data_IF_276101997654
#
_entry.id   IF_276101997654
#
_cell.length_a   1.000
_cell.length_b   1.000
_cell.length_c   1.000
_cell.angle_alpha   90.00
_cell.angle_beta   90.00
_cell.angle_gamma   90.00
#
_symmetry.space_group_name_H-M   'P 1'
#
loop_
_entity.id
_entity.type
_entity.pdbx_description
1 polymer ?
#
# COMPACT_ATOMS: atom_id res chain seq x y z
N UNK A 1 -2.17 -0.78 -19.82
CA UNK A 1 -2.47 0.84 -19.25
C UNK A 1 -2.68 1.57 -20.38
N UNK A 2 -4.44 1.94 -20.16
CA UNK A 2 -4.72 3.14 -21.56
C UNK A 2 -4.20 4.55 -20.74
N UNK A 3 -4.05 5.30 -20.98
CA UNK A 3 -3.93 6.89 -20.85
C UNK A 3 -4.60 7.84 -21.62
N UNK A 4 -5.13 8.74 -20.97
CA UNK A 4 -6.06 9.56 -20.66
C UNK A 4 -5.32 11.03 -20.79
N UNK A 5 -4.74 11.65 -22.00
CA UNK A 5 -3.66 12.88 -21.59
C UNK A 5 -4.39 13.79 -21.56
N UNK A 6 -4.39 14.62 -20.73
CA UNK A 6 -4.88 16.25 -20.51
C UNK A 6 -4.00 17.18 -20.95
N UNK A 7 -4.21 18.35 -21.29
CA UNK A 7 -3.38 19.50 -21.55
C UNK A 7 -3.94 20.36 -20.34
N UNK A 8 -3.31 21.81 -20.46
CA UNK A 8 -3.25 22.43 -19.03
C UNK A 8 -5.06 23.32 -18.61
N UNK A 9 -5.79 23.65 -19.71
CA UNK A 9 -6.90 23.43 -19.85
C UNK A 9 -7.74 22.60 -19.06
N UNK A 10 -7.52 21.44 -19.98
CA UNK A 10 -8.41 20.50 -19.66
C UNK A 10 -8.37 19.94 -17.99
N UNK A 11 -6.74 19.97 -17.73
CA UNK A 11 -6.34 19.77 -16.48
C UNK A 11 -7.07 20.93 -15.66
N UNK A 12 -6.99 21.87 -15.71
CA UNK A 12 -7.96 22.96 -15.09
C UNK A 12 -9.39 23.05 -14.42
N UNK A 13 -9.97 22.63 -15.59
CA UNK A 13 -11.37 22.06 -15.57
C UNK A 13 -11.27 21.25 -14.77
N UNK A 14 -10.74 20.02 -15.13
CA UNK A 14 -11.63 19.12 -13.81
C UNK A 14 -10.64 19.00 -12.52
N UNK A 15 -9.64 19.73 -12.06
CA UNK A 15 -9.22 20.15 -11.01
C UNK A 15 -10.35 20.82 -9.84
N UNK A 16 -11.05 22.12 -10.85
CA UNK A 16 -11.75 22.85 -10.39
C UNK A 16 -13.28 22.29 -9.96
N UNK A 17 -13.70 21.36 -11.16
CA UNK A 17 -14.72 20.29 -10.57
C UNK A 17 -14.40 19.37 -9.81
N UNK A 18 -13.28 18.93 -9.45
CA UNK A 18 -13.12 18.17 -8.72
C UNK A 18 -13.40 18.46 -7.13
N UNK A 19 -12.49 19.67 -6.57
CA UNK A 19 -12.48 20.38 -5.42
C UNK A 19 -13.82 21.02 -5.38
N UNK A 20 -14.55 21.31 -6.00
CA UNK A 20 -16.04 22.20 -6.20
C UNK A 20 -17.03 20.52 -5.61
N UNK A 21 -16.66 19.23 -5.64
CA UNK A 21 -17.40 18.17 -6.00
C UNK A 21 -17.84 17.60 -4.48
N UNK A 22 -19.25 17.66 -4.27
CA UNK A 22 -19.98 17.04 -2.86
C UNK A 22 -19.00 15.53 -2.49
N UNK A 23 -18.60 15.58 -1.58
CA UNK A 23 -18.41 14.11 -0.89
C UNK A 23 -19.79 13.47 -0.02
N UNK A 24 -19.71 12.59 0.03
CA UNK A 24 -20.87 11.82 1.31
C UNK A 24 -20.18 12.48 2.68
N UNK A 25 -21.38 12.73 2.94
CA UNK A 25 -21.70 12.67 4.51
C UNK A 25 -21.00 12.19 5.43
N UNK A 26 -19.68 12.36 6.43
CA UNK A 26 -19.05 11.10 7.22
C UNK A 26 -20.21 10.96 8.21
N UNK A 27 -20.43 9.62 8.78
CA UNK A 27 -21.35 9.27 9.88
C UNK A 27 -20.59 10.18 11.16
N UNK A 28 -21.51 10.45 11.87
CA UNK A 28 -21.30 11.30 13.28
C UNK A 28 -20.58 10.28 14.10
N UNK A 29 -20.21 9.61 14.61
CA UNK A 29 -19.41 8.47 15.23
C UNK A 29 -17.81 8.57 14.18
N UNK A 30 -17.38 9.25 13.00
CA UNK A 30 -16.41 8.65 11.90
C UNK A 30 -15.27 10.33 12.19
N UNK A 31 -14.19 10.05 13.03
CA UNK A 31 -13.13 11.03 13.22
C UNK A 31 -12.30 10.73 11.49
N UNK A 32 -12.41 11.98 10.58
CA UNK A 32 -11.50 11.43 9.37
C UNK A 32 -10.17 11.20 9.83
N UNK A 33 -9.77 10.06 9.87
CA UNK A 33 -8.31 9.67 9.72
C UNK A 33 -8.40 8.97 8.43
N UNK A 34 -7.83 9.64 7.36
CA UNK A 34 -7.33 9.29 6.06
C UNK A 34 -6.14 8.36 6.68
N UNK A 35 -5.97 6.99 5.70
CA UNK A 35 -4.46 6.34 5.59
C UNK A 35 -4.06 7.26 4.47
N UNK A 36 -2.80 7.94 4.86
CA UNK A 36 -1.89 8.77 4.16
C UNK A 36 -1.61 8.19 2.40
N UNK A 37 -1.36 6.75 2.33
CA UNK A 37 -0.73 6.73 1.56
C UNK A 37 -1.78 6.14 0.61
N UNK A 38 -3.15 5.92 1.09
CA UNK A 38 -4.51 5.73 -0.11
C UNK A 38 -5.76 6.72 0.22
N UNK A 39 -4.99 8.21 0.06
CA UNK A 39 -6.04 9.57 0.11
C UNK A 39 -6.87 8.75 -0.96
N UNK A 40 -7.83 9.59 -0.67
CA UNK A 40 -8.88 10.19 -1.79
C UNK A 40 -8.77 11.29 -2.74
N UNK A 41 -9.01 10.99 -4.00
CA UNK A 41 -8.43 12.07 -5.34
C UNK A 41 -8.80 13.65 -4.65
N UNK A 42 -9.76 13.67 -4.56
CA UNK A 42 -10.44 15.40 -3.93
C UNK A 42 -9.67 15.97 -2.83
N UNK A 43 -9.09 14.81 -1.79
CA UNK A 43 -8.47 15.06 -0.67
C UNK A 43 -7.10 15.74 -1.21
N UNK A 44 -6.45 14.95 -2.07
CA UNK A 44 -5.07 14.85 -3.14
C UNK A 44 -5.02 16.42 -3.65
N UNK A 45 -6.04 16.77 -4.50
CA UNK A 45 -6.93 18.04 -4.70
C UNK A 45 -6.68 19.59 -3.63
N UNK A 46 -7.62 18.96 -3.16
CA UNK A 46 -7.34 19.94 -1.84
C UNK A 46 -5.89 20.68 -1.40
N UNK A 47 -4.91 19.54 -1.15
CA UNK A 47 -3.59 19.93 -0.58
C UNK A 47 -2.98 20.57 -1.95
N UNK A 48 -3.24 20.98 -3.40
CA UNK A 48 -2.67 21.55 -4.06
C UNK A 48 -2.90 21.68 -5.62
N UNK A 49 -2.93 22.45 -6.62
CA UNK A 49 -3.40 22.34 -7.76
C UNK A 49 -2.07 21.21 -8.53
N UNK A 50 -1.12 21.17 -8.43
CA UNK A 50 -0.31 20.34 -8.46
C UNK A 50 0.26 18.58 -7.91
N UNK A 51 -0.53 18.68 -6.67
CA UNK A 51 -0.69 17.23 -5.87
C UNK A 51 -1.23 16.00 -7.44
N UNK A 52 -1.99 15.90 -7.61
CA UNK A 52 -2.71 14.96 -8.44
C UNK A 52 -0.86 14.98 -9.84
N UNK A 53 -0.62 15.54 -9.85
CA UNK A 53 0.50 15.19 -10.70
C UNK A 53 1.63 14.96 -10.39
N UNK A 54 1.80 15.07 -9.36
CA UNK A 54 3.16 14.34 -8.54
C UNK A 54 2.79 12.95 -8.10
N UNK A 55 1.37 12.64 -7.87
CA UNK A 55 0.29 11.29 -7.60
C UNK A 55 0.09 10.67 -8.75
N UNK A 56 -1.23 10.42 -8.70
CA UNK A 56 -1.93 9.33 -9.82
C UNK A 56 -2.29 10.02 -10.95
N UNK A 57 -1.91 11.32 -11.31
CA UNK A 57 -1.64 11.82 -12.68
C UNK A 57 -0.82 12.34 -12.75
N UNK A 58 0.39 11.40 -12.79
CA UNK A 58 1.78 11.80 -13.43
C UNK A 58 2.29 11.63 -14.41
N UNK A 59 2.86 12.03 -15.60
CA UNK A 59 2.62 12.21 -17.22
C UNK A 59 4.17 11.38 -16.92
N UNK A 60 5.25 11.38 -16.12
CA UNK A 60 6.51 11.18 -16.35
C UNK A 60 6.37 9.38 -16.85
N UNK A 61 7.26 9.85 -18.28
CA UNK A 61 7.34 8.66 -19.42
C UNK A 61 6.62 8.42 -19.95
N UNK A 62 5.28 9.38 -20.30
CA UNK A 62 4.39 8.98 -21.05
C UNK A 62 4.54 10.14 -21.91
N UNK A 63 4.65 9.42 -23.45
CA UNK A 63 4.56 10.38 -24.76
C UNK A 63 3.29 10.17 -25.32
N UNK A 64 2.72 11.30 -25.21
CA UNK A 64 1.35 11.52 -26.36
C UNK A 64 1.98 11.37 -27.70
N UNK A 65 1.60 10.78 -28.68
CA UNK A 65 1.77 10.23 -30.37
C UNK A 65 1.04 11.51 -30.69
N UNK A 66 -0.02 12.22 -29.92
CA UNK A 66 -0.69 13.09 -30.97
C UNK A 66 0.17 14.59 -31.36
N UNK A 67 0.95 14.37 -30.20
CA UNK A 67 1.91 15.82 -29.83
C UNK A 67 3.47 15.71 -29.88
N UNK A 68 3.88 14.16 -30.19
CA UNK A 68 5.18 13.53 -29.54
C UNK A 68 5.78 14.01 -28.20
N UNK A 69 4.97 14.74 -27.36
CA UNK A 69 5.15 15.51 -26.10
C UNK A 69 4.61 14.80 -24.82
N UNK A 70 5.39 15.06 -23.82
CA UNK A 70 4.81 14.47 -22.44
C UNK A 70 3.63 15.66 -21.93
N UNK A 71 2.49 14.67 -21.78
CA UNK A 71 1.29 15.42 -21.40
C UNK A 71 1.56 16.19 -20.23
N UNK A 72 0.38 17.84 -19.77
CA UNK A 72 0.61 18.07 -18.97
C UNK A 72 0.35 16.74 -17.26
N UNK A 73 -0.75 15.96 -18.27
CA UNK A 73 -0.87 14.89 -16.72
C UNK A 73 -1.90 14.29 -17.29
N UNK A 74 -2.29 13.04 -16.95
CA UNK A 74 -2.54 11.80 -17.24
C UNK A 74 -3.46 10.77 -16.43
N UNK A 75 -4.63 10.63 -16.65
CA UNK A 75 -5.04 9.48 -16.17
C UNK A 75 -4.78 8.02 -17.03
N UNK A 76 -4.65 6.61 -16.12
CA UNK A 76 -4.48 5.70 -16.26
C UNK A 76 -5.69 4.89 -16.17
N UNK A 77 -5.64 4.14 -16.82
CA UNK A 77 -7.21 2.59 -16.96
C UNK A 77 -6.24 1.74 -16.83
N UNK A 78 -6.68 0.30 -15.84
CA UNK A 78 -6.02 -0.95 -15.82
C UNK A 78 -7.33 -1.53 -16.17
N UNK A 79 -6.77 -2.63 -17.07
CA UNK A 79 -7.78 -3.49 -17.17
C UNK A 79 -8.48 -4.20 -16.21
N UNK A 80 -9.14 -4.84 -15.62
CA UNK A 80 -9.94 -5.48 -14.62
C UNK A 80 -10.18 -6.78 -15.11
N UNK A 81 -10.65 -6.87 -15.81
CA UNK A 81 -11.13 -8.19 -16.46
C UNK A 81 -10.54 -8.86 -17.65
N UNK A 82 -10.57 -10.26 -17.65
CA UNK A 82 -10.07 -10.68 -18.94
C UNK A 82 -10.86 -10.53 -20.58
N UNK A 83 -11.86 -9.59 -20.70
CA UNK A 83 -12.78 -9.96 -21.52
C UNK A 83 -12.11 -8.18 -22.13
N UNK A 84 -11.59 -7.58 -21.16
CA UNK A 84 -11.10 -6.19 -21.69
C UNK A 84 -12.13 -5.28 -22.01
N UNK A 85 -13.74 -5.38 -21.30
CA UNK A 85 -14.71 -4.33 -20.92
C UNK A 85 -14.82 -3.80 -20.33
N UNK A 86 -14.23 -4.24 -19.27
CA UNK A 86 -13.93 -3.42 -17.95
C UNK A 86 -12.35 -3.08 -17.63
N UNK A 87 -12.67 -1.52 -16.98
CA UNK A 87 -10.95 -0.87 -16.51
C UNK A 87 -11.50 -0.02 -15.54
N UNK A 88 -10.31 -0.08 -14.40
CA UNK A 88 -10.33 0.79 -13.42
C UNK A 88 -9.83 2.44 -13.65
N UNK A 89 -9.99 3.16 -12.78
CA UNK A 89 -9.15 4.32 -12.65
C UNK A 89 -8.39 4.20 -11.25
N UNK A 90 -6.63 4.09 -12.16
CA UNK A 90 -5.51 3.93 -11.48
C UNK A 90 -5.43 4.37 -10.09
N UNK A 91 -5.29 4.94 -9.17
CA UNK A 91 -5.46 5.72 -8.07
C UNK A 91 -6.57 6.89 -7.81
N UNK A 92 -7.58 6.90 -8.00
CA UNK A 92 -8.53 7.40 -7.83
C UNK A 92 -9.76 7.15 -7.10
N UNK A 93 -9.35 6.18 -5.99
CA UNK A 93 -10.03 6.42 -4.65
C UNK A 93 -10.40 7.28 -4.39
N UNK A 94 -11.71 7.62 -4.07
CA UNK A 94 -13.09 8.80 -3.81
C UNK A 94 -13.67 8.32 -3.01
N UNK A 95 -14.46 9.75 -2.28
CA UNK A 95 -15.65 9.55 -1.41
C UNK A 95 -16.73 10.30 -1.88
N UNK A 96 -16.52 10.62 -3.23
CA UNK A 96 -17.89 11.33 -3.85
C UNK A 96 -19.05 10.90 -4.02
N UNK A 97 -19.80 11.89 -4.02
CA UNK A 97 -21.37 11.20 -3.83
C UNK A 97 -21.30 10.84 -5.19
N UNK A 98 -22.10 9.64 -6.15
CA UNK A 98 -21.80 9.03 -7.24
C UNK A 98 -22.50 9.95 -8.15
N UNK A 99 -23.39 10.95 -8.10
CA UNK A 99 -23.69 11.97 -8.99
C UNK A 99 -22.59 12.69 -9.59
N UNK A 100 -22.07 13.29 -8.19
CA UNK A 100 -20.82 13.58 -8.67
C UNK A 100 -19.28 13.15 -9.30
N UNK A 101 -19.47 12.15 -8.84
CA UNK A 101 -18.18 11.13 -9.39
C UNK A 101 -18.23 10.80 -10.96
N UNK A 102 -19.47 10.92 -11.41
CA UNK A 102 -20.07 10.49 -12.84
C UNK A 102 -19.70 12.21 -13.66
N UNK A 103 -20.34 13.33 -13.17
CA UNK A 103 -20.08 14.16 -13.21
C UNK A 103 -18.66 14.80 -13.47
N UNK A 104 -17.87 14.41 -12.60
CA UNK A 104 -16.46 15.06 -12.44
C UNK A 104 -15.14 14.00 -13.21
N UNK A 105 -15.78 12.30 -13.40
CA UNK A 105 -15.01 11.43 -14.05
C UNK A 105 -14.94 12.04 -15.98
N UNK A 106 -16.10 12.25 -16.35
CA UNK A 106 -16.58 12.36 -17.36
C UNK A 106 -15.65 13.87 -18.08
N UNK A 107 -15.25 14.57 -17.19
CA UNK A 107 -14.24 15.66 -17.66
C UNK A 107 -12.52 14.81 -18.04
N UNK A 108 -12.86 13.66 -18.22
CA UNK A 108 -11.00 12.93 -18.09
C UNK A 108 -11.33 13.23 -19.58
N UNK A 109 -10.66 13.43 -20.26
CA UNK A 109 -10.33 13.48 -22.07
C UNK A 109 -10.13 11.75 -22.42
N UNK A 110 -11.68 11.40 -23.21
CA UNK A 110 -11.97 10.13 -23.82
C UNK A 110 -12.97 9.33 -22.82
N UNK A 111 -13.54 9.94 -21.41
CA UNK A 111 -14.05 9.59 -20.65
C UNK A 111 -15.54 10.04 -21.00
N UNK A 112 -15.73 10.89 -22.02
CA UNK A 112 -16.92 11.85 -21.85
C UNK A 112 -18.33 11.24 -21.80
N UNK A 113 -17.93 10.32 -22.49
CA UNK A 113 -19.45 9.01 -22.76
C UNK A 113 -18.93 7.80 -21.65
N UNK A 114 -18.31 7.93 -20.81
CA UNK A 114 -17.50 6.59 -20.16
C UNK A 114 -19.20 6.36 -19.32
N UNK A 115 -19.69 4.49 -19.45
CA UNK A 115 -20.58 3.87 -18.43
C UNK A 115 -19.55 3.13 -17.19
N UNK A 116 -20.81 4.00 -16.00
CA UNK A 116 -19.68 3.57 -14.24
C UNK A 116 -20.29 2.40 -14.50
N UNK A 117 -18.99 0.87 -14.60
CA UNK A 117 -20.32 0.13 -13.79
C UNK A 117 -20.31 -0.14 -12.73
N UNK A 118 -19.36 0.67 -11.92
CA UNK A 118 -19.17 0.17 -10.45
C UNK A 118 -18.33 1.91 -10.21
N UNK A 119 -19.15 2.28 -8.74
CA UNK A 119 -17.94 3.85 -8.38
C UNK A 119 -17.64 3.62 -7.63
N UNK A 120 -16.39 4.45 -7.16
CA UNK A 120 -15.56 4.24 -5.79
C UNK A 120 -15.83 4.82 -4.91
N UNK A 121 -15.21 3.95 -3.86
CA UNK A 121 -15.70 3.93 -2.68
C UNK A 121 -14.68 4.27 -1.95
N UNK A 122 -14.90 4.72 -0.36
CA UNK A 122 -13.77 4.77 0.70
C UNK A 122 -14.15 3.80 1.87
N UNK A 123 -13.63 2.56 2.75
CA UNK A 123 -13.98 1.86 3.25
C UNK A 123 -13.18 2.13 4.70
N UNK A 124 -13.82 2.31 5.71
CA UNK A 124 -13.43 2.51 7.04
C UNK A 124 -13.30 1.21 7.16
N UNK A 125 -11.34 1.00 7.67
CA UNK A 125 -11.01 -0.03 8.35
C UNK A 125 -11.06 -0.30 9.26
N UNK A 126 -11.32 -1.40 10.05
CA UNK A 126 -10.97 -1.65 11.85
C UNK A 126 -9.03 -2.32 12.10
N UNK A 127 -8.51 -1.73 12.87
CA UNK A 127 -7.65 -2.18 13.39
C UNK A 127 -6.94 -2.76 14.57
N UNK A 128 -6.29 -2.82 15.13
CA UNK A 128 -5.86 -3.38 16.59
C UNK A 128 -4.83 -2.39 16.87
N UNK A 129 -4.67 -1.51 17.83
CA UNK A 129 -2.98 -1.04 18.32
C UNK A 129 -2.18 -2.00 18.61
N UNK A 130 -1.50 -2.63 17.38
CA UNK A 130 -0.84 -3.86 17.23
C UNK A 130 0.72 -3.67 18.12
N UNK A 131 1.36 -2.40 18.66
CA UNK A 131 2.38 -2.29 19.60
C UNK A 131 1.99 -2.19 20.80
N UNK A 132 0.33 -2.26 21.39
CA UNK A 132 0.23 -2.92 22.63
C UNK A 132 0.10 -4.30 22.87
N UNK A 133 -0.46 -4.51 21.83
CA UNK A 133 -0.94 -5.83 22.00
C UNK A 133 -0.46 -7.16 21.03
N UNK A 134 0.70 -7.02 20.43
CA UNK A 134 1.26 -7.86 19.90
C UNK A 134 2.73 -8.19 20.01
N UNK A 135 3.44 -9.27 20.00
CA UNK A 135 4.76 -9.77 19.85
C UNK A 135 5.32 -9.99 18.43
N UNK A 136 6.48 -9.84 18.31
CA UNK A 136 7.19 -9.32 16.59
C UNK A 136 6.89 -10.88 15.92
N UNK A 137 6.48 -12.07 16.88
CA UNK A 137 6.05 -13.22 16.45
C UNK A 137 4.67 -13.64 16.32
N UNK A 138 3.69 -12.19 16.46
CA UNK A 138 2.43 -12.08 15.49
C UNK A 138 1.61 -12.47 16.86
N UNK A 139 2.19 -13.40 17.72
CA UNK A 139 1.39 -13.48 19.09
C UNK A 139 0.78 -12.06 20.01
N UNK A 140 -0.41 -12.59 20.51
CA UNK A 140 -1.26 -11.36 21.11
C UNK A 140 0.01 -11.64 22.97
N UNK A 141 -0.22 -10.23 23.12
CA UNK A 141 0.87 -10.38 24.37
C UNK A 141 -0.29 -10.98 25.42
N UNK A 142 -1.02 -10.66 26.11
CA UNK A 142 -2.05 -11.48 26.94
C UNK A 142 -2.40 -13.12 26.84
N UNK A 143 -2.71 -13.35 25.41
CA UNK A 143 -3.25 -14.85 25.12
C UNK A 143 -2.04 -14.88 24.07
N UNK A 144 -0.70 -16.01 24.30
CA UNK A 144 0.28 -16.02 23.53
C UNK A 144 -0.39 -17.45 22.76
N UNK A 145 -1.45 -18.06 22.62
CA UNK A 145 -1.96 -19.04 22.16
C UNK A 145 -3.03 -18.07 20.83
N UNK A 146 -2.89 -17.05 21.07
CA UNK A 146 -3.68 -16.33 19.86
C UNK A 146 -2.68 -15.72 18.55
N UNK A 147 -2.93 -15.60 17.86
CA UNK A 147 -2.61 -14.87 16.45
C UNK A 147 -2.95 -13.68 15.99
N UNK A 148 -2.40 -12.38 15.32
CA UNK A 148 -3.30 -12.06 14.59
C UNK A 148 -2.47 -11.86 12.57
N UNK A 149 -2.76 -11.55 12.04
CA UNK A 149 -2.69 -11.08 11.10
C UNK A 149 -3.18 -10.33 9.66
N UNK A 150 -2.90 -9.35 8.68
CA UNK A 150 -3.59 -9.24 7.56
C UNK A 150 -3.56 -7.90 8.10
N UNK A 151 -4.64 -7.28 7.90
CA UNK A 151 -4.99 -5.90 8.03
C UNK A 151 -5.40 -5.33 9.07
N UNK A 152 -6.20 -6.32 10.04
CA UNK A 152 -6.45 -6.19 11.72
C UNK A 152 -5.06 -6.09 12.38
N UNK A 153 -3.43 -6.07 11.99
CA UNK A 153 -2.99 -5.92 12.34
C UNK A 153 -2.20 -4.41 12.49
N UNK A 154 -2.73 -3.60 11.12
CA UNK A 154 -2.31 -2.54 10.87
C UNK A 154 -1.21 -2.52 9.30
N UNK A 155 -1.07 -3.52 9.19
CA UNK A 155 -0.34 -3.39 7.55
C UNK A 155 -1.93 -3.08 6.72
N UNK A 156 -0.91 -2.19 5.70
CA UNK A 156 -1.79 -1.90 4.72
C UNK A 156 -1.30 -2.55 3.22
N UNK A 157 -2.18 -3.56 2.34
CA UNK A 157 -1.54 -4.03 1.32
C UNK A 157 -1.70 -5.37 1.28
N UNK A 158 -2.01 -5.70 0.00
CA UNK A 158 -2.02 -7.62 -0.07
C UNK A 158 -0.86 -8.76 0.34
N UNK A 159 0.33 -7.95 -0.65
CA UNK A 159 1.66 -8.52 0.07
C UNK A 159 1.70 -8.51 1.42
N UNK A 160 1.44 -7.14 2.67
CA UNK A 160 2.59 -6.93 3.68
C UNK A 160 1.18 -8.18 4.19
N UNK A 161 0.15 -8.21 4.02
CA UNK A 161 -1.42 -8.86 4.49
C UNK A 161 -0.95 -10.69 4.53
N UNK A 162 -0.50 -10.83 3.51
CA UNK A 162 0.46 -12.32 3.12
C UNK A 162 1.25 -12.64 4.11
N UNK A 163 2.36 -11.66 3.86
CA UNK A 163 3.60 -11.45 4.54
C UNK A 163 3.37 -12.01 6.16
N UNK A 164 1.99 -11.10 6.41
CA UNK A 164 1.73 -11.20 8.46
C UNK A 164 1.73 -12.65 8.61
N UNK A 165 0.46 -12.81 7.52
CA UNK A 165 -0.35 -14.24 7.66
C UNK A 165 0.53 -15.27 7.60
N UNK A 166 1.70 -15.32 6.58
CA UNK A 166 2.54 -16.78 6.57
C UNK A 166 3.48 -16.34 8.22
N UNK A 167 3.80 -15.76 8.37
CA UNK A 167 4.42 -15.49 10.07
C UNK A 167 3.77 -16.04 11.07
N UNK A 168 2.69 -15.29 10.99
CA UNK A 168 1.44 -15.85 12.00
C UNK A 168 1.02 -17.33 12.13
N UNK A 169 1.01 -17.63 10.94
CA UNK A 169 0.54 -19.32 11.08
C UNK A 169 1.66 -20.32 11.11
N UNK A 170 2.80 -19.73 10.69
CA UNK A 170 4.44 -20.56 11.00
C UNK A 170 4.59 -20.68 12.43
N UNK A 171 4.06 -19.66 13.08
CA UNK A 171 4.56 -19.67 14.57
C UNK A 171 3.19 -20.48 15.23
N UNK A 172 2.25 -20.03 15.10
CA UNK A 172 0.92 -21.03 15.26
C UNK A 172 1.33 -22.47 15.02
N UNK A 173 1.84 -22.70 13.91
CA UNK A 173 2.13 -24.36 13.59
C UNK A 173 3.63 -24.80 14.30
N UNK A 174 4.17 -23.88 15.01
CA UNK A 174 5.65 -24.51 15.92
C UNK A 174 4.93 -24.15 17.05
N UNK A 175 3.95 -23.51 17.62
CA UNK A 175 3.54 -23.53 18.96
C UNK A 175 2.75 -24.67 19.31
N UNK A 176 2.01 -25.34 18.16
CA UNK A 176 0.97 -26.38 18.15
C UNK A 176 1.96 -27.88 18.45
N UNK A 177 3.15 -27.61 18.11
CA UNK A 177 3.71 -29.11 18.10
C UNK A 177 5.30 -28.53 18.89
N UNK A 178 4.98 -27.81 20.03
CA UNK A 178 6.05 -27.39 20.80
C UNK A 178 7.47 -26.89 20.43
N UNK A 179 7.42 -26.22 19.33
CA UNK A 179 8.49 -25.73 19.28
C UNK A 179 8.66 -24.26 19.38
N UNK A 180 10.06 -23.96 19.39
CA UNK A 180 10.35 -22.25 19.55
C UNK A 180 9.45 -21.82 18.96
N UNK A 181 9.09 -20.32 18.75
CA UNK A 181 8.24 -19.41 17.93
C UNK A 181 10.05 -18.67 17.33
N UNK A 182 9.61 -17.76 15.80
CA UNK A 182 10.65 -17.59 15.03
C UNK A 182 10.11 -16.38 14.72
N UNK A 183 10.96 -14.95 14.59
CA UNK A 183 11.22 -13.55 14.10
C UNK A 183 11.69 -13.61 12.56
N UNK A 184 11.01 -12.92 12.03
CA UNK A 184 11.77 -12.80 10.80
C UNK A 184 12.88 -11.62 10.82
N UNK A 185 13.89 -11.93 10.07
CA UNK A 185 14.84 -10.72 10.31
C UNK A 185 14.93 -9.16 10.00
N UNK A 186 15.55 -8.92 10.84
CA UNK A 186 14.88 -7.21 10.66
C UNK A 186 15.32 -5.93 9.97
N UNK A 187 16.28 -6.65 8.79
CA UNK A 187 16.52 -6.12 7.81
C UNK A 187 15.52 -6.73 6.40
N UNK A 188 14.87 -7.90 6.96
CA UNK A 188 13.33 -8.44 5.58
C UNK A 188 12.59 -7.55 5.95
N UNK A 189 11.73 -7.41 4.32
CA UNK A 189 10.80 -6.58 4.67
C UNK A 189 9.48 -7.33 5.69
N UNK A 190 9.74 -8.25 5.75
CA UNK A 190 8.64 -9.05 6.93
C UNK A 190 9.08 -8.74 8.15
N UNK A 191 10.65 -8.91 8.64
CA UNK A 191 11.09 -8.49 9.64
C UNK A 191 10.58 -6.88 10.37
N UNK A 192 10.88 -6.18 8.88
CA UNK A 192 10.53 -4.44 9.58
C UNK A 192 9.18 -4.60 9.73
N UNK A 193 8.66 -5.40 9.21
CA UNK A 193 6.69 -4.89 9.16
C UNK A 193 6.56 -5.51 10.40
N UNK A 194 6.75 -6.73 10.84
CA UNK A 194 6.87 -7.28 11.95
C UNK A 194 7.22 -6.53 13.24
N UNK A 195 8.20 -6.42 13.47
CA UNK A 195 8.71 -4.98 14.48
C UNK A 195 7.85 -3.91 14.38
N UNK A 196 7.85 -3.36 13.20
CA UNK A 196 6.99 -2.02 13.59
C UNK A 196 5.62 -2.62 13.96
N UNK A 197 4.61 -2.98 13.55
CA UNK A 197 3.80 -3.43 14.19
C UNK A 197 3.75 -3.41 15.15
N UNK A 198 4.78 -4.60 16.00
CA UNK A 198 5.11 -4.70 17.30
C UNK A 198 5.78 -3.79 18.26
N UNK A 199 6.00 -2.97 17.87
CA UNK A 199 6.88 -2.12 18.67
C UNK A 199 6.61 -0.47 18.11
N UNK A 200 5.61 -0.10 17.35
CA UNK A 200 5.69 1.36 16.68
C UNK A 200 4.94 1.81 17.71
N UNK A 201 5.41 3.40 18.35
CA UNK A 201 4.35 4.48 19.02
C UNK A 201 2.80 4.28 19.14
N UNK A 202 2.65 4.02 20.26
CA UNK A 202 1.33 3.15 20.63
C UNK A 202 0.21 4.84 20.30
N UNK A 203 0.70 6.16 20.75
CA UNK A 203 -0.18 7.11 20.98
C UNK A 203 -0.81 7.65 19.37
N UNK A 204 0.08 7.15 18.52
CA UNK A 204 -0.54 7.47 16.83
C UNK A 204 -0.12 6.47 15.82
N UNK A 205 -0.05 5.41 16.47
CA UNK A 205 -0.22 3.97 15.74
C UNK A 205 -1.19 4.50 14.35
N UNK A 206 -0.32 4.45 13.03
CA UNK A 206 -1.22 3.82 11.67
C UNK A 206 -1.07 2.73 11.43
N UNK A 207 -2.14 2.47 10.63
CA UNK A 207 -1.97 1.27 9.17
C UNK A 207 -0.67 1.63 8.35
N UNK A 208 0.41 0.59 8.06
CA UNK A 208 1.74 1.10 7.29
C UNK A 208 1.69 0.25 6.17
N UNK A 209 2.59 0.75 4.87
CA UNK A 209 2.30 -0.60 3.87
C UNK A 209 4.30 -0.64 3.54
N UNK A 210 4.76 -1.79 3.40
CA UNK A 210 6.01 -1.39 3.31
C UNK A 210 6.78 -0.38 2.72
N UNK A 211 7.92 0.12 3.00
CA UNK A 211 8.97 1.17 2.67
C UNK A 211 9.99 1.26 2.69
N UNK A 212 11.07 1.59 2.05
CA UNK A 212 12.39 1.77 2.46
C UNK A 212 12.79 2.47 3.44
N UNK A 213 11.55 3.30 4.57
CA UNK A 213 12.28 3.96 5.37
C UNK A 213 11.64 2.90 6.67
N UNK A 214 10.91 2.00 6.61
CA UNK A 214 11.07 0.78 7.82
C UNK A 214 11.79 -0.09 7.68
N UNK A 215 12.78 -0.40 6.26
CA UNK A 215 13.96 -1.19 6.17
C UNK A 215 15.20 -0.69 7.18
N UNK A 216 15.94 -1.45 7.78
CA UNK A 216 16.95 -1.26 8.41
C UNK A 216 17.60 -0.42 7.57
N UNK A 217 18.45 0.93 8.11
CA UNK A 217 18.77 1.62 7.02
C UNK A 217 20.71 1.35 6.74
N UNK A 218 20.79 1.35 5.80
CA UNK A 218 22.75 1.36 4.93
C UNK A 218 23.47 2.07 6.12
N UNK A 219 24.63 1.24 6.79
CA UNK A 219 25.52 1.98 7.70
C UNK A 219 25.67 2.93 6.51
N UNK A 220 26.50 4.01 7.28
CA UNK A 220 27.34 5.18 6.17
C UNK A 220 28.15 5.15 5.32
N UNK A 221 29.47 4.15 5.49
CA UNK A 221 29.77 3.73 4.31
C UNK A 221 29.41 3.39 2.82
N UNK A 222 28.49 1.77 3.18
CA UNK A 222 27.11 1.58 2.06
C UNK A 222 26.29 2.77 1.47
N UNK A 223 26.30 3.75 2.63
CA UNK A 223 25.09 4.76 1.90
C UNK A 223 25.68 5.27 1.07
N UNK A 224 27.71 5.99 1.23
CA UNK A 224 28.16 6.82 0.10
C UNK A 224 28.46 6.25 -0.36
N UNK A 225 28.68 4.90 -0.77
CA UNK A 225 29.36 4.11 -1.68
C UNK A 225 28.27 4.24 -3.05
N UNK A 226 26.89 4.65 -3.22
CA UNK A 226 26.28 4.48 -4.49
C UNK A 226 25.58 5.95 -4.52
N UNK A 227 25.58 6.68 -5.45
CA UNK A 227 25.51 8.22 -5.83
C UNK A 227 23.99 7.99 -6.04
N UNK A 228 23.38 7.41 -6.72
CA UNK A 228 21.91 6.74 -7.09
C UNK A 228 21.39 5.90 -5.94
N UNK A 229 20.12 7.23 -5.98
CA UNK A 229 18.72 6.40 -4.79
C UNK A 229 18.58 5.36 -5.19
N UNK A 230 18.49 4.79 -6.59
CA UNK A 230 17.91 3.32 -7.30
C UNK A 230 18.94 2.83 -6.70
N UNK A 231 20.26 2.72 -6.79
CA UNK A 231 21.89 1.77 -6.48
C UNK A 231 21.83 1.98 -4.92
N UNK A 232 21.30 2.40 -4.17
CA UNK A 232 21.15 2.38 -3.01
C UNK A 232 20.21 1.53 -2.43
N UNK A 233 19.02 1.82 -2.97
CA UNK A 233 17.97 0.78 -2.50
C UNK A 233 18.11 -0.56 -3.04
N UNK A 234 18.28 -0.86 -4.28
CA UNK A 234 18.89 -2.26 -4.81
C UNK A 234 19.69 -2.89 -3.31
N UNK A 235 21.22 -2.18 -3.14
CA UNK A 235 21.76 -2.65 -2.34
C UNK A 235 21.04 -2.92 -1.12
N UNK A 236 20.25 -2.23 -0.62
CA UNK A 236 19.30 -2.48 0.85
C UNK A 236 18.79 -3.92 0.72
N UNK A 237 18.33 -3.97 -0.77
CA UNK A 237 17.06 -5.77 -1.37
C UNK A 237 18.31 -6.55 -1.52
N UNK A 238 19.25 -6.31 -2.08
CA UNK A 238 20.08 -7.44 -1.62
C UNK A 238 20.50 -8.16 -0.56
N UNK A 239 20.68 -7.05 0.47
CA UNK A 239 21.54 -7.01 1.77
C UNK A 239 19.72 -7.88 2.77
N UNK A 240 19.03 -7.52 2.18
CA UNK A 240 17.78 -7.93 2.86
C UNK A 240 17.38 -9.63 2.43
N UNK A 241 17.48 -9.18 0.89
CA UNK A 241 17.04 -10.76 0.33
C UNK A 241 18.67 -11.99 1.04
N UNK A 242 19.57 -11.86 1.52
CA UNK A 242 20.51 -12.28 1.57
C UNK A 242 20.56 -12.72 3.13
N UNK A 243 19.45 -12.09 4.13
CA UNK A 243 19.47 -12.37 5.47
C UNK A 243 18.26 -13.02 5.53
N UNK A 244 17.13 -12.51 4.95
CA UNK A 244 15.77 -13.73 4.79
C UNK A 244 16.45 -15.36 4.21
N UNK A 245 17.43 -15.15 2.86
CA UNK A 245 17.27 -16.40 3.09
C UNK A 245 18.49 -17.45 3.79
N UNK A 246 19.22 -16.72 3.84
CA UNK A 246 20.35 -17.72 5.30
C UNK A 246 19.00 -17.89 6.00
N UNK A 247 18.52 -16.82 7.21
CA UNK A 247 17.11 -17.48 7.82
C UNK A 247 16.57 -18.22 7.63
N UNK A 248 15.83 -18.30 6.07
CA UNK A 248 14.90 -19.33 5.56
C UNK A 248 15.37 -20.75 5.53
N UNK A 249 16.84 -20.68 4.83
CA UNK A 249 17.69 -22.36 5.14
C UNK A 249 17.86 -22.44 6.62
N UNK A 250 17.82 -21.64 7.90
CA UNK A 250 17.87 -22.41 8.59
C UNK A 250 16.56 -22.77 9.35
N UNK A 251 15.69 -22.40 8.68
CA UNK A 251 14.19 -22.82 8.46
C UNK A 251 13.86 -24.37 8.09
N UNK A 252 14.51 -24.13 7.24
CA UNK A 252 14.23 -25.55 6.13
C UNK A 252 14.16 -26.74 7.07
N UNK A 253 15.22 -26.34 8.64
CA UNK A 253 15.19 -27.86 9.68
C UNK A 253 14.37 -27.54 10.25
N UNK A 254 13.15 -27.06 10.12
CA UNK A 254 11.65 -26.76 10.69
C UNK A 254 11.13 -27.53 10.57
N UNK A 255 10.56 -27.85 9.02
CA UNK A 255 9.13 -28.29 8.62
C UNK A 255 10.05 -30.09 8.59
N UNK A 256 11.19 -30.34 7.99
CA UNK A 256 11.98 -31.79 8.06
C UNK A 256 11.23 -32.77 9.24
N UNK A 257 11.11 -31.89 10.39
CA UNK A 257 11.15 -32.15 11.94
C UNK A 257 9.52 -32.82 11.92
N UNK A 258 8.63 -32.52 10.97
CA UNK A 258 7.37 -33.22 10.94
C UNK A 258 6.99 -34.03 10.75
N UNK A 259 8.59 -35.03 9.73
CA UNK A 259 7.87 -35.75 8.83
C UNK A 259 8.67 -36.96 10.04
N UNK A 260 8.99 -36.59 10.97
CA UNK A 260 10.08 -37.51 11.36
C UNK A 260 9.72 -37.97 13.09
N UNK A 261 7.91 -37.46 13.31
CA UNK A 261 7.02 -37.96 13.99
C UNK A 261 6.73 -39.16 14.03
N UNK A 262 6.65 -40.48 14.92
CA UNK A 262 6.29 -41.77 14.74
C UNK A 262 4.38 -41.47 14.54
#
# INVERSE_FOLDING_TARGET
>A
YLNCPFDREQYAIFYQALIEAQSVPLQRFEETRWFESCLPIEELARRGVDTMRYGPMKPVGLVDPRTGREPYAAVQLRQENLMADAYSLVGFQNHLRYGEQARVLRLIPGMENAEFLQFGQIHRNTYICSPRVLRPTMQMRERPDVFFAGQITGVEGYVESVAMGWLAGVNAARLATGQMLVEAPPRSATGALARYVANAETKNFQPVNITFALLHPLDEQDGRRFRRKRDRHQFQVDLALKEWNAWLQEAKHWVTALEATP
#
